data_IF_622448162153
#
_entry.id   IF_622448162153
#
_cell.length_a   1.000
_cell.length_b   1.000
_cell.length_c   1.000
_cell.angle_alpha   90.00
_cell.angle_beta   90.00
_cell.angle_gamma   90.00
#
_symmetry.space_group_name_H-M   'P 1'
#
loop_
_entity.id
_entity.type
_entity.pdbx_description
1 polymer ?
#
# COMPACT_ATOMS: atom_id res chain seq x y z
N UNK A 1 12.09 1.65 17.88
CA UNK A 1 11.17 1.90 16.93
C UNK A 1 9.80 2.43 16.98
N UNK A 2 9.50 3.45 16.21
CA UNK A 2 8.18 4.43 17.03
C UNK A 2 7.37 3.25 17.71
N UNK A 3 6.60 3.06 18.40
CA UNK A 3 5.25 2.44 19.18
C UNK A 3 4.09 2.02 17.98
N UNK A 4 3.87 2.57 17.28
CA UNK A 4 3.16 2.52 16.15
C UNK A 4 3.40 1.28 15.36
N UNK A 5 4.49 1.45 15.21
CA UNK A 5 5.36 -0.12 14.23
C UNK A 5 5.42 -1.31 14.74
N UNK A 6 4.99 -1.40 15.98
CA UNK A 6 4.62 -2.94 16.70
C UNK A 6 3.34 -3.27 16.14
N UNK A 7 2.32 -2.36 16.01
CA UNK A 7 1.08 -2.88 15.47
C UNK A 7 1.33 -3.13 13.66
N UNK A 8 1.97 -3.06 13.12
CA UNK A 8 1.93 -3.04 11.71
C UNK A 8 2.11 -5.07 11.71
N UNK A 9 1.20 -5.81 11.39
CA UNK A 9 2.14 -7.19 10.99
C UNK A 9 3.44 -7.55 10.40
N UNK A 10 3.72 -6.97 9.39
CA UNK A 10 5.13 -6.85 8.84
C UNK A 10 6.25 -6.34 9.62
N UNK A 11 6.16 -5.81 10.54
CA UNK A 11 6.83 -5.04 11.45
C UNK A 11 8.06 -4.17 11.14
N UNK A 12 7.37 -3.11 10.25
CA UNK A 12 7.97 -2.13 9.89
C UNK A 12 7.31 -1.10 9.29
N UNK A 13 7.77 0.77 9.05
CA UNK A 13 7.08 1.31 8.74
C UNK A 13 7.39 1.06 7.08
N UNK A 14 6.62 1.30 6.10
CA UNK A 14 6.21 1.99 4.88
C UNK A 14 7.38 2.60 3.98
N UNK A 15 7.87 2.02 2.52
CA UNK A 15 9.04 2.64 2.31
C UNK A 15 8.50 3.21 1.03
N UNK A 16 8.71 4.48 0.47
CA UNK A 16 8.66 4.67 -0.74
C UNK A 16 8.13 3.51 -2.13
N UNK A 17 8.98 2.60 -2.33
CA UNK A 17 9.10 1.40 -3.11
C UNK A 17 8.25 0.72 -2.78
N UNK A 18 7.34 0.49 -1.71
CA UNK A 18 6.38 -0.12 -1.08
C UNK A 18 5.11 0.52 -2.25
N UNK A 19 5.24 1.86 -2.29
CA UNK A 19 3.59 2.47 -2.48
C UNK A 19 3.90 2.54 -4.20
N UNK A 20 4.93 2.38 -4.98
CA UNK A 20 5.43 2.99 -5.99
C UNK A 20 5.15 2.09 -7.59
N UNK A 21 4.89 0.63 -7.01
CA UNK A 21 4.95 -0.49 -7.88
C UNK A 21 3.53 -0.37 -8.66
N UNK A 22 2.19 -0.01 -6.79
CA UNK A 22 0.95 0.30 -7.10
C UNK A 22 0.45 1.48 -8.18
N UNK A 23 0.87 2.55 -7.98
CA UNK A 23 1.08 3.56 -8.32
C UNK A 23 1.44 3.56 -10.01
N UNK A 24 2.63 2.53 -10.43
CA UNK A 24 3.09 2.32 -11.87
C UNK A 24 2.21 1.36 -12.56
N UNK A 25 1.51 0.97 -11.70
CA UNK A 25 -0.09 -0.17 -12.09
C UNK A 25 -0.78 0.56 -12.39
N UNK A 26 -1.48 1.55 -11.74
CA UNK A 26 -2.49 2.17 -11.83
C UNK A 26 -2.34 3.38 -13.17
N UNK A 27 -1.32 4.06 -13.30
CA UNK A 27 -0.62 4.80 -14.09
C UNK A 27 -0.94 4.13 -15.34
N UNK A 28 -0.74 2.49 -15.88
CA UNK A 28 -0.56 1.91 -17.09
C UNK A 28 -1.71 1.44 -17.58
N UNK A 29 -1.90 1.49 -18.51
CA UNK A 29 -2.98 0.87 -19.54
C UNK A 29 -3.53 -0.79 -18.84
N UNK A 30 -3.03 -1.58 -18.05
CA UNK A 30 -3.35 -2.22 -17.54
C UNK A 30 -4.74 -2.09 -16.42
N UNK A 31 -4.65 -1.31 -16.03
CA UNK A 31 -5.46 -0.80 -15.14
C UNK A 31 -6.28 0.10 -15.59
N UNK A 32 -6.98 0.21 -17.05
CA UNK A 32 -7.69 1.18 -17.77
C UNK A 32 -9.34 0.83 -17.65
N UNK A 33 -9.53 0.13 -16.56
CA UNK A 33 -10.87 -0.19 -16.45
C UNK A 33 -11.38 -0.15 -14.73
N UNK A 34 -10.00 0.06 -14.17
CA UNK A 34 -9.95 0.11 -12.39
C UNK A 34 -10.55 1.54 -12.57
N UNK A 35 -11.82 1.80 -11.65
CA UNK A 35 -11.96 3.22 -11.17
C UNK A 35 -12.74 2.83 -10.15
N UNK A 36 -12.62 4.50 -9.07
CA UNK A 36 -13.17 4.73 -7.79
C UNK A 36 -13.15 3.24 -6.75
N UNK A 37 -11.99 2.96 -6.99
CA UNK A 37 -11.32 1.88 -5.76
C UNK A 37 -10.28 2.46 -4.81
N UNK A 38 -10.67 2.12 -3.50
CA UNK A 38 -8.86 2.56 -2.71
C UNK A 38 -8.71 1.03 -2.38
N UNK A 39 -7.19 1.56 -2.29
CA UNK A 39 -6.19 0.14 -1.91
C UNK A 39 -5.18 0.41 -1.27
N UNK A 40 -5.33 -0.64 0.09
CA UNK A 40 -4.53 -0.20 1.00
C UNK A 40 -2.91 -0.91 0.89
N UNK A 41 -1.85 0.37 1.26
CA UNK A 41 -0.55 -0.93 1.16
C UNK A 41 -0.19 0.32 2.53
N UNK A 42 -0.49 -0.81 3.58
CA UNK A 42 -0.10 -0.50 4.94
C UNK A 42 0.96 -1.62 5.54
N UNK A 43 0.88 -2.13 4.83
CA UNK A 43 1.76 -4.07 5.53
C UNK A 43 1.05 -4.54 6.23
N UNK A 44 -0.10 -4.26 6.29
CA UNK A 44 -1.37 -5.05 6.69
C UNK A 44 -2.21 -4.92 8.40
N UNK A 45 -1.62 -3.28 8.18
CA UNK A 45 -2.25 -2.26 9.97
C UNK A 45 -4.00 -2.62 9.41
N UNK A 46 -4.47 -2.31 8.81
CA UNK A 46 -6.06 -2.16 8.68
C UNK A 46 -6.39 -3.44 8.06
N UNK A 47 -7.14 -4.19 8.67
CA UNK A 47 -8.24 -4.93 7.93
C UNK A 47 -9.52 -4.43 7.14
N UNK A 48 -9.34 -4.66 5.83
CA UNK A 48 -10.50 -4.02 4.87
C UNK A 48 -11.68 -5.03 4.52
#
# INVERSE_FOLDING_TARGET
MAEWVEGIPMKRAGKPEDVAGLVAFLASDDARYLTGQTINIDGGLIMS
#
